data_IF_350048806934
#
_entry.id   IF_350048806934
#
_cell.length_a   1.000
_cell.length_b   1.000
_cell.length_c   1.000
_cell.angle_alpha   90.00
_cell.angle_beta   90.00
_cell.angle_gamma   90.00
#
_symmetry.space_group_name_H-M   'P 1'
#
loop_
_entity.id
_entity.type
_entity.pdbx_description
1 polymer ?
#
# COMPACT_ATOMS: atom_id res chain seq x y z
N UNK A 1 20.65 -17.13 -26.23
CA UNK A 1 21.09 -15.94 -26.34
C UNK A 1 22.71 -16.62 -25.99
N UNK A 2 23.78 -15.79 -25.66
CA UNK A 2 25.23 -15.77 -25.05
C UNK A 2 24.74 -15.12 -23.64
N UNK A 3 24.91 -15.91 -22.43
CA UNK A 3 24.68 -15.20 -21.36
C UNK A 3 25.45 -14.42 -21.06
N UNK A 4 25.18 -13.08 -20.28
CA UNK A 4 25.66 -12.31 -19.72
C UNK A 4 26.05 -11.86 -18.99
N UNK A 5 26.94 -10.61 -18.29
CA UNK A 5 27.05 -10.53 -16.98
C UNK A 5 27.68 -9.19 -16.52
N UNK A 6 27.31 -8.62 -15.78
CA UNK A 6 26.99 -7.29 -15.23
C UNK A 6 27.55 -7.58 -13.49
N UNK A 7 28.42 -6.18 -13.32
CA UNK A 7 28.74 -6.25 -12.64
C UNK A 7 28.54 -4.62 -11.81
N UNK A 8 27.50 -4.27 -10.38
CA UNK A 8 27.34 -3.19 -9.66
C UNK A 8 27.79 -3.05 -8.50
N UNK A 9 28.06 -1.77 -8.09
CA UNK A 9 28.63 -1.56 -6.88
C UNK A 9 27.55 -0.68 -6.18
N UNK A 10 27.14 -1.05 -4.79
CA UNK A 10 26.45 -0.49 -4.27
C UNK A 10 27.32 0.58 -3.56
N UNK A 11 26.97 1.82 -3.45
CA UNK A 11 27.56 2.63 -2.93
C UNK A 11 27.24 2.95 -1.56
N UNK A 12 25.57 2.73 -1.21
CA UNK A 12 25.30 2.94 -0.26
C UNK A 12 25.20 1.53 1.08
N UNK A 13 26.12 1.19 1.74
CA UNK A 13 26.43 -0.17 2.47
C UNK A 13 25.23 -0.10 3.42
N UNK A 14 24.40 0.51 3.85
CA UNK A 14 23.43 0.65 4.77
C UNK A 14 22.45 0.23 4.42
N UNK A 15 21.83 0.08 3.04
CA UNK A 15 21.13 -0.22 1.88
C UNK A 15 20.72 -1.86 2.07
N UNK A 16 22.37 -2.36 2.12
CA UNK A 16 22.34 -4.16 1.84
C UNK A 16 21.76 -4.81 2.65
N UNK A 17 21.88 -4.44 3.91
CA UNK A 17 21.31 -5.52 5.08
C UNK A 17 19.78 -5.72 4.91
N UNK A 18 18.77 -4.54 4.16
CA UNK A 18 17.13 -4.62 3.36
C UNK A 18 17.40 -4.71 2.61
N UNK A 19 18.56 -4.70 1.35
CA UNK A 19 18.15 -4.79 -0.09
C UNK A 19 18.35 -7.09 -0.20
N UNK A 20 19.34 -6.84 0.51
CA UNK A 20 19.71 -8.29 0.46
C UNK A 20 18.85 -9.33 1.55
N UNK A 21 17.94 -8.76 2.20
CA UNK A 21 17.48 -9.38 3.62
C UNK A 21 17.82 -10.38 4.29
N UNK A 22 16.99 -11.36 5.39
CA UNK A 22 17.91 -12.02 6.06
C UNK A 22 17.93 -13.61 5.24
N UNK A 23 19.38 -13.78 5.64
CA UNK A 23 19.98 -14.77 4.94
C UNK A 23 19.99 -14.98 3.14
N UNK A 24 20.16 -13.86 2.66
CA UNK A 24 19.99 -13.53 1.21
C UNK A 24 18.50 -14.13 0.96
N UNK A 25 17.76 -13.34 1.25
CA UNK A 25 16.24 -14.01 0.90
C UNK A 25 15.43 -13.62 -0.34
N UNK A 26 16.42 -12.24 -0.44
CA UNK A 26 15.51 -11.08 -1.74
C UNK A 26 16.53 -11.48 -2.58
N UNK A 27 17.30 -11.67 -2.82
CA UNK A 27 18.42 -12.08 -3.91
C UNK A 27 17.95 -13.08 -4.38
N UNK A 28 17.74 -14.38 -3.66
CA UNK A 28 16.93 -15.50 -3.86
C UNK A 28 15.63 -15.44 -4.89
N UNK A 29 14.77 -14.67 -4.14
CA UNK A 29 13.45 -13.73 -5.08
C UNK A 29 13.94 -13.45 -6.05
N UNK A 30 14.81 -12.37 -6.18
CA UNK A 30 14.85 -11.90 -7.14
C UNK A 30 15.59 -12.65 -8.68
N UNK A 31 16.80 -13.62 -8.22
CA UNK A 31 17.20 -15.01 -8.70
C UNK A 31 16.27 -15.99 -9.57
N UNK A 32 15.33 -16.27 -8.75
CA UNK A 32 14.34 -17.47 -9.00
C UNK A 32 13.27 -15.92 -10.14
N UNK A 33 12.92 -15.03 -10.01
CA UNK A 33 12.05 -14.38 -10.63
C UNK A 33 12.40 -13.93 -12.11
N UNK A 34 13.60 -13.50 -12.10
CA UNK A 34 14.26 -12.95 -13.48
C UNK A 34 15.06 -14.08 -14.44
N UNK A 35 15.12 -15.88 -13.33
CA UNK A 35 16.15 -16.83 -14.70
C UNK A 35 17.73 -16.28 -13.83
N UNK A 36 17.89 -15.30 -13.50
CA UNK A 36 19.10 -14.77 -13.27
C UNK A 36 20.47 -15.65 -11.99
N UNK A 37 21.60 -15.50 -12.16
CA UNK A 37 22.63 -15.61 -11.07
C UNK A 37 23.01 -14.78 -10.64
N UNK A 38 22.93 -14.67 -8.86
CA UNK A 38 23.51 -13.49 -8.82
C UNK A 38 24.37 -13.53 -7.52
N UNK A 39 25.69 -12.88 -7.65
CA UNK A 39 26.33 -13.37 -6.36
C UNK A 39 27.25 -11.63 -5.77
N UNK A 40 27.27 -12.01 -4.18
CA UNK A 40 27.87 -10.57 -3.80
C UNK A 40 28.82 -10.99 -2.60
N UNK A 41 29.52 -10.01 -2.86
CA UNK A 41 30.96 -10.06 -2.15
C UNK A 41 31.01 -8.20 -1.97
N UNK A 42 30.96 -8.04 -0.41
CA UNK A 42 30.51 -6.61 0.03
C UNK A 42 30.02 -5.93 -0.56
N UNK A 43 30.37 -4.85 -1.32
CA UNK A 43 29.15 -4.13 -1.60
C UNK A 43 28.90 -4.27 -3.21
N UNK A 44 29.66 -5.47 -3.88
CA UNK A 44 29.48 -5.72 -5.11
C UNK A 44 28.70 -6.47 -5.67
N UNK A 45 27.69 -6.69 -6.66
CA UNK A 45 26.49 -7.38 -7.12
C UNK A 45 27.33 -8.41 -8.77
N UNK A 46 27.35 -9.11 -8.73
CA UNK A 46 27.47 -9.50 -9.84
C UNK A 46 25.96 -10.43 -10.25
N UNK A 47 25.88 -10.08 -11.60
CA UNK A 47 24.33 -10.90 -11.92
C UNK A 47 25.01 -11.54 -13.58
N UNK A 48 24.35 -12.90 -13.44
CA UNK A 48 24.45 -13.53 -14.53
C UNK A 48 23.40 -14.24 -15.18
N UNK A 49 23.33 -14.07 -16.23
CA UNK A 49 22.17 -13.80 -17.24
C UNK A 49 21.92 -14.15 -18.64
N UNK A 50 20.33 -14.20 -19.23
CA UNK A 50 20.11 -13.33 -20.53
C UNK A 50 20.20 -12.23 -20.30
N UNK A 51 20.58 -11.42 -21.33
CA UNK A 51 21.27 -9.88 -21.60
C UNK A 51 19.41 -9.20 -20.98
N UNK A 52 18.34 -9.58 -21.48
CA UNK A 52 17.06 -8.64 -21.08
C UNK A 52 16.95 -8.64 -19.33
N UNK A 53 16.79 -9.96 -18.49
CA UNK A 53 16.75 -9.96 -17.41
C UNK A 53 17.96 -9.28 -16.27
N UNK A 54 19.11 -9.67 -16.91
CA UNK A 54 20.41 -8.75 -16.46
C UNK A 54 19.77 -6.97 -16.33
N UNK A 55 19.45 -6.56 -17.45
CA UNK A 55 19.23 -5.31 -17.44
C UNK A 55 18.00 -5.09 -16.75
N UNK A 56 17.27 -5.96 -16.71
CA UNK A 56 16.18 -5.63 -14.99
C UNK A 56 16.32 -5.37 -14.13
N UNK A 57 17.13 -6.80 -13.61
CA UNK A 57 17.71 -6.58 -12.43
C UNK A 57 18.49 -6.21 -11.72
N UNK A 58 19.52 -5.51 -13.20
CA UNK A 58 20.62 -3.87 -12.82
C UNK A 58 19.62 -2.80 -12.85
N UNK A 59 18.39 -2.36 -13.24
CA UNK A 59 17.44 -1.54 -13.17
C UNK A 59 16.79 -1.53 -11.72
N UNK A 60 15.86 -2.70 -11.50
CA UNK A 60 16.20 -3.20 -10.00
C UNK A 60 16.91 -2.52 -8.94
N UNK A 61 18.16 -2.39 -8.58
CA UNK A 61 18.98 -2.29 -7.75
C UNK A 61 19.73 -0.55 -7.79
N UNK A 62 19.76 0.04 -9.22
CA UNK A 62 19.68 1.08 -9.30
C UNK A 62 18.70 1.97 -8.81
N UNK A 63 17.24 1.39 -9.19
CA UNK A 63 16.15 2.14 -8.52
C UNK A 63 16.14 2.13 -6.77
N UNK A 64 15.91 1.10 -6.69
CA UNK A 64 16.31 0.58 -4.88
C UNK A 64 17.09 1.90 -4.29
N UNK A 65 18.61 2.03 -5.08
CA UNK A 65 19.37 2.88 -4.04
C UNK A 65 19.11 4.35 -4.22
N UNK A 66 18.00 4.60 -5.39
CA UNK A 66 17.54 6.11 -5.58
C UNK A 66 16.67 6.11 -4.65
N UNK A 67 16.16 5.22 -3.99
CA UNK A 67 14.94 5.29 -2.87
C UNK A 67 15.28 5.36 -1.91
N UNK A 68 16.63 4.65 -1.37
CA UNK A 68 16.85 4.90 -0.14
C UNK A 68 17.86 6.74 0.09
N UNK A 69 18.20 7.24 -1.23
CA UNK A 69 18.95 8.58 -1.21
C UNK A 69 17.86 9.55 -1.32
N UNK A 70 16.43 9.12 -1.58
CA UNK A 70 15.54 9.89 -1.53
C UNK A 70 14.76 9.62 0.16
N UNK A 71 15.94 9.47 1.11
CA UNK A 71 14.76 9.24 2.33
C UNK A 71 13.64 8.42 2.18
N UNK A 72 13.60 8.01 1.51
CA UNK A 72 12.24 7.21 1.42
C UNK A 72 12.34 5.68 2.48
N UNK A 73 12.20 5.17 2.92
CA UNK A 73 12.91 3.99 4.00
C UNK A 73 11.99 2.80 3.11
N UNK A 74 13.49 1.82 2.95
CA UNK A 74 12.89 0.67 2.44
C UNK A 74 13.13 -0.47 3.21
N UNK A 75 11.96 -1.13 3.76
CA UNK A 75 11.71 -2.64 4.26
C UNK A 75 11.84 -3.50 3.62
N UNK A 76 12.27 -4.94 4.13
CA UNK A 76 11.69 -6.23 3.69
C UNK A 76 10.86 -6.61 2.20
N UNK A 77 9.29 -5.66 3.26
CA UNK A 77 8.25 -6.22 2.54
C UNK A 77 8.23 -5.66 1.22
N UNK A 78 8.62 -4.17 1.37
CA UNK A 78 9.01 -3.33 -0.13
C UNK A 78 9.97 -3.94 -1.33
N UNK A 79 10.97 -4.64 -0.91
CA UNK A 79 11.98 -5.21 -2.05
C UNK A 79 11.05 -6.35 -2.27
N UNK A 80 10.30 -6.22 -2.05
CA UNK A 80 9.21 -7.89 -2.83
C UNK A 80 8.27 -7.14 -3.25
N UNK A 81 7.39 -6.04 -3.32
CA UNK A 81 7.11 -5.46 -4.17
C UNK A 81 7.69 -5.01 -5.15
N UNK A 82 8.91 -4.27 -5.03
CA UNK A 82 9.74 -3.58 -6.34
C UNK A 82 9.79 -4.61 -7.14
N UNK A 83 10.18 -6.46 -6.69
CA UNK A 83 10.77 -6.96 -7.65
C UNK A 83 9.29 -7.41 -8.19
N UNK A 84 8.43 -7.32 -7.91
CA UNK A 84 6.63 -7.72 -8.54
C UNK A 84 6.71 -6.52 -9.42
N UNK A 85 6.94 -5.21 -9.08
CA UNK A 85 6.41 -4.08 -10.24
C UNK A 85 7.33 -4.13 -11.24
N UNK A 86 8.51 -4.44 -11.06
CA UNK A 86 9.68 -4.30 -12.39
C UNK A 86 9.30 -5.22 -13.37
N UNK A 87 8.95 -6.79 -12.80
CA UNK A 87 8.40 -7.73 -13.69
C UNK A 87 7.06 -7.82 -14.15
N UNK A 88 6.42 -7.20 -13.65
CA UNK A 88 5.12 -6.71 -14.30
C UNK A 88 5.33 -5.54 -15.06
N UNK A 89 5.81 -4.80 -15.21
CA UNK A 89 6.95 -3.70 -16.02
C UNK A 89 7.71 -3.06 -15.50
N UNK A 90 8.88 -3.25 -16.72
CA UNK A 90 10.17 -2.76 -16.40
C UNK A 90 11.11 -1.52 -16.82
N UNK A 91 9.64 -0.90 -17.12
CA UNK A 91 10.00 0.79 -16.92
C UNK A 91 8.94 1.62 -15.85
N UNK A 92 8.49 0.74 -14.46
CA UNK A 92 8.29 1.06 -13.73
C UNK A 92 8.85 2.28 -12.66
N UNK A 93 8.68 3.51 -12.42
CA UNK A 93 9.29 3.96 -12.08
C UNK A 93 9.18 4.11 -9.82
N UNK A 94 9.98 3.38 -9.20
CA UNK A 94 9.72 2.80 -7.75
C UNK A 94 10.02 4.30 -7.19
N UNK A 95 10.86 4.88 -7.61
CA UNK A 95 10.60 6.18 -6.87
C UNK A 95 9.59 6.62 -6.84
N UNK A 96 8.69 7.29 -8.36
CA UNK A 96 7.40 8.11 -8.23
C UNK A 96 6.55 6.97 -7.15
N UNK A 97 6.70 5.62 -7.44
CA UNK A 97 5.37 4.75 -7.24
C UNK A 97 5.72 5.22 -5.84
N UNK A 98 6.74 4.95 -4.83
CA UNK A 98 7.39 4.65 -3.51
C UNK A 98 6.94 6.35 -2.22
N UNK A 99 7.11 7.19 -3.21
CA UNK A 99 6.81 8.51 -3.11
C UNK A 99 5.31 9.00 -2.66
N UNK A 100 4.49 7.58 -3.07
CA UNK A 100 3.09 7.71 -2.98
C UNK A 100 2.59 7.22 -1.95
N UNK A 101 3.57 6.82 -1.07
CA UNK A 101 3.23 6.42 0.62
C UNK A 101 2.03 7.00 1.04
N UNK A 102 1.08 6.19 1.46
CA UNK A 102 0.00 7.16 2.20
C UNK A 102 0.70 7.20 3.78
N UNK A 103 0.87 8.10 4.25
CA UNK A 103 1.31 8.26 5.44
C UNK A 103 0.18 8.19 6.62
N UNK A 104 -0.03 7.20 7.75
CA UNK A 104 -0.68 6.71 8.56
C UNK A 104 -0.40 7.14 9.71
N UNK A 105 -0.72 7.19 10.82
CA UNK A 105 -0.40 7.41 12.25
C UNK A 105 0.94 7.17 12.37
N UNK A 106 1.64 7.93 12.82
CA UNK A 106 3.10 7.53 13.08
C UNK A 106 3.92 6.41 13.78
N UNK A 107 3.16 5.69 14.24
CA UNK A 107 3.18 4.44 15.16
C UNK A 107 3.00 3.43 14.35
N UNK A 108 1.74 3.37 12.92
CA UNK A 108 2.31 2.38 12.51
C UNK A 108 2.30 2.51 10.53
N UNK A 109 2.92 3.78 10.63
CA UNK A 109 4.22 3.98 9.46
C UNK A 109 3.19 4.20 8.25
N UNK A 110 3.55 3.34 7.16
CA UNK A 110 2.81 3.57 5.55
C UNK A 110 2.09 2.83 5.49
N UNK A 111 1.11 3.06 4.36
CA UNK A 111 0.35 2.23 3.34
C UNK A 111 1.07 2.12 1.93
N UNK A 112 1.82 0.93 1.36
CA UNK A 112 2.05 1.15 0.19
C UNK A 112 1.16 0.69 -1.07
N UNK A 113 0.42 1.05 -2.48
CA UNK A 113 0.22 0.47 -3.35
C UNK A 113 1.33 -0.92 -3.48
N UNK A 114 0.33 -2.03 -3.39
CA UNK A 114 0.74 -2.78 -4.20
C UNK A 114 0.94 -4.00 -5.58
N UNK A 115 0.46 -2.95 -6.41
CA UNK A 115 0.39 -2.90 -7.65
C UNK A 115 -0.19 -1.68 -8.33
N UNK A 116 0.12 -1.99 -9.95
CA UNK A 116 -0.21 -0.78 -10.78
C UNK A 116 -1.87 -0.29 -10.31
N UNK A 117 -2.62 -1.07 -10.42
CA UNK A 117 -3.87 -0.80 -10.32
C UNK A 117 -4.58 0.05 -9.11
N UNK A 118 -3.60 -0.10 -7.97
CA UNK A 118 -3.99 0.16 -6.93
C UNK A 118 -2.96 2.05 -7.05
N UNK A 119 -1.89 1.86 -7.41
CA UNK A 119 -1.10 2.90 -7.88
C UNK A 119 -1.87 4.02 -8.57
N UNK A 120 -2.49 3.70 -9.65
CA UNK A 120 -3.70 4.61 -10.65
C UNK A 120 -4.66 5.10 -9.38
N UNK A 121 -5.38 3.92 -8.61
CA UNK A 121 -6.30 4.60 -7.95
C UNK A 121 -6.30 6.08 -7.00
N UNK A 122 -4.84 5.54 -6.07
CA UNK A 122 -4.26 7.10 -5.20
C UNK A 122 -4.15 7.98 -6.14
N UNK A 123 -3.57 7.75 -7.00
CA UNK A 123 -3.39 8.77 -7.92
C UNK A 123 -4.72 9.50 -8.43
N UNK A 124 -5.29 8.84 -8.91
CA UNK A 124 -6.90 9.58 -9.62
C UNK A 124 -7.37 10.16 -7.46
N UNK A 125 -7.72 9.35 -7.13
CA UNK A 125 -8.10 10.37 -5.21
C UNK A 125 -7.17 11.70 -5.55
N UNK A 126 -5.68 11.81 -5.58
CA UNK A 126 -4.90 12.89 -5.60
C UNK A 126 -5.84 14.23 -6.64
N UNK A 127 -5.81 13.58 -7.84
CA UNK A 127 -6.05 14.65 -9.18
C UNK A 127 -7.29 14.96 -9.40
N UNK A 128 -8.26 14.27 -8.85
CA UNK A 128 -10.04 14.58 -8.83
C UNK A 128 -10.62 14.48 -7.70
N UNK A 129 -11.72 14.87 -7.37
CA UNK A 129 -12.36 15.24 -6.38
C UNK A 129 -13.70 14.21 -6.74
N UNK A 130 -14.06 13.32 -7.36
CA UNK A 130 -14.88 12.38 -7.29
C UNK A 130 -14.49 11.12 -8.00
N UNK A 131 -13.92 9.83 -7.37
CA UNK A 131 -13.62 8.61 -8.09
C UNK A 131 -14.29 7.80 -8.16
N UNK A 132 -14.91 6.69 -8.78
CA UNK A 132 -15.55 5.56 -8.68
C UNK A 132 -14.81 4.71 -9.19
N UNK A 133 -14.32 3.47 -8.02
CA UNK A 133 -13.39 2.66 -7.96
C UNK A 133 -13.99 0.78 -8.56
N UNK A 134 -13.92 0.09 -8.92
CA UNK A 134 -14.77 -0.97 -9.01
C UNK A 134 -13.89 -1.99 -9.06
N UNK A 135 -13.99 -3.31 -8.97
CA UNK A 135 -12.86 -4.48 -9.01
C UNK A 135 -13.58 -5.58 -7.45
N UNK A 136 -12.89 -6.82 -8.02
CA UNK A 136 -13.17 -7.89 -7.25
C UNK A 136 -12.98 -7.60 -5.60
N UNK A 137 -13.74 -8.66 -4.78
CA UNK A 137 -13.30 -8.21 -3.45
C UNK A 137 -11.80 -8.64 -2.88
N UNK A 138 -11.09 -7.95 -1.99
CA UNK A 138 -9.45 -8.16 -1.48
C UNK A 138 -8.93 -7.33 -2.60
N UNK A 139 -9.30 -6.45 -3.47
CA UNK A 139 -8.30 -5.63 -4.05
C UNK A 139 -7.62 -4.36 -4.00
N UNK A 140 -8.38 -4.01 -2.62
CA UNK A 140 -8.01 -3.18 -1.17
C UNK A 140 -8.78 -1.87 -1.72
N UNK A 141 -9.63 -1.70 -2.70
CA UNK A 141 -10.28 -0.22 -2.46
C UNK A 141 -10.95 0.87 -1.59
N UNK A 142 -11.51 -0.06 -0.68
CA UNK A 142 -12.28 0.39 0.94
C UNK A 142 -10.89 0.51 1.34
N UNK A 143 -9.74 -0.22 1.39
CA UNK A 143 -9.03 0.28 2.79
C UNK A 143 -7.93 1.34 2.14
N UNK A 144 -7.52 1.07 0.82
CA UNK A 144 -7.10 2.64 0.43
C UNK A 144 -7.60 3.35 0.00
N UNK A 145 -8.78 3.72 -0.30
CA UNK A 145 -9.39 4.86 -0.24
C UNK A 145 -9.75 5.48 1.63
N UNK A 146 -9.73 4.81 2.39
CA UNK A 146 -9.91 4.78 4.35
C UNK A 146 -8.47 5.66 4.17
N UNK A 147 -7.51 4.62 3.87
CA UNK A 147 -5.78 5.32 4.24
C UNK A 147 -5.96 6.67 3.28
N UNK A 148 -6.19 6.86 2.56
CA UNK A 148 -6.03 8.24 1.55
C UNK A 148 -7.00 9.25 2.41
N UNK A 149 -8.02 9.28 3.24
CA UNK A 149 -9.24 9.60 3.89
C UNK A 149 -7.99 10.44 4.77
N UNK A 150 -7.76 9.19 5.96
CA UNK A 150 -6.91 9.45 7.07
C UNK A 150 -5.68 10.44 6.76
N UNK A 151 -4.27 10.23 5.51
CA UNK A 151 -3.64 11.02 4.83
C UNK A 151 -4.02 12.08 5.11
N UNK A 152 -5.46 12.74 4.36
CA UNK A 152 -6.01 14.14 4.11
C UNK A 152 -6.38 14.71 5.48
N UNK A 153 -6.83 13.96 6.58
CA UNK A 153 -7.48 14.47 7.73
C UNK A 153 -6.04 14.76 8.59
N UNK A 154 -5.40 14.07 8.46
CA UNK A 154 -3.53 14.58 9.49
C UNK A 154 -2.88 15.37 8.67
N UNK A 155 -2.91 15.58 7.42
CA UNK A 155 -2.36 16.93 6.50
C UNK A 155 -3.71 17.81 6.80
N UNK A 156 -4.47 18.09 7.45
CA UNK A 156 -5.37 18.96 7.80
C UNK A 156 -6.13 19.11 6.35
N UNK A 157 -6.36 18.69 5.02
CA UNK A 157 -6.92 19.08 4.05
C UNK A 157 -8.52 18.87 3.93
N UNK A 158 -9.09 18.51 4.59
CA UNK A 158 -10.59 18.42 4.91
C UNK A 158 -10.76 18.45 6.82
N UNK A 159 -11.56 18.71 7.52
CA UNK A 159 -11.99 18.45 8.93
C UNK A 159 -12.51 17.34 9.13
N UNK A 160 -13.29 16.83 8.48
CA UNK A 160 -13.95 15.42 8.64
C UNK A 160 -14.22 14.26 8.02
N UNK A 161 -14.33 13.27 8.23
CA UNK A 161 -14.65 11.88 6.96
C UNK A 161 -15.87 11.45 7.60
N UNK A 162 -16.36 11.06 6.78
CA UNK A 162 -17.86 10.35 6.57
C UNK A 162 -17.35 8.97 5.84
N UNK A 163 -17.68 8.04 6.77
CA UNK A 163 -17.58 6.67 5.53
C UNK A 163 -18.94 5.88 5.82
N UNK A 164 -19.45 5.68 4.28
CA UNK A 164 -20.69 5.19 4.46
C UNK A 164 -20.69 3.58 3.84
N UNK A 165 -21.51 2.75 4.38
CA UNK A 165 -22.06 1.46 3.82
C UNK A 165 -23.61 1.29 3.48
N UNK A 166 -23.65 1.04 2.46
CA UNK A 166 -24.81 0.80 2.79
C UNK A 166 -25.15 -0.55 3.34
N UNK A 167 -25.94 -0.49 4.28
CA UNK A 167 -26.87 -1.64 4.88
C UNK A 167 -27.61 -2.48 3.74
N UNK A 168 -27.43 -3.48 2.84
CA UNK A 168 -28.22 -4.45 2.43
C UNK A 168 -28.63 -5.20 2.97
N UNK A 169 -29.60 -5.60 3.34
CA UNK A 169 -30.81 -6.71 3.63
C UNK A 169 -29.86 -7.76 2.71
N UNK A 170 -29.01 -8.56 3.26
CA UNK A 170 -28.44 -9.95 2.56
C UNK A 170 -29.39 -10.94 2.53
N UNK A 171 -30.67 -10.38 2.36
CA UNK A 171 -31.85 -11.58 2.07
C UNK A 171 -32.61 -11.73 3.34
N UNK A 172 -31.59 -11.58 4.46
CA UNK A 172 -32.65 -11.65 5.85
C UNK A 172 -33.23 -9.93 6.03
N UNK A 173 -34.90 -10.35 6.05
CA UNK A 173 -35.10 -9.05 7.51
C UNK A 173 -34.01 -8.69 8.41
N UNK A 174 -33.96 -7.76 8.59
CA UNK A 174 -32.90 -6.98 10.33
C UNK A 174 -33.43 -7.62 11.23
N UNK A 175 -34.66 -9.16 11.12
CA UNK A 175 -35.56 -9.01 12.07
C UNK A 175 -34.82 -10.00 12.54
N UNK A 176 -33.40 -11.42 12.39
CA UNK A 176 -32.68 -11.92 13.45
C UNK A 176 -31.28 -11.95 14.24
N UNK A 177 -31.67 -10.77 14.19
CA UNK A 177 -30.12 -9.96 15.18
C UNK A 177 -31.45 -9.87 16.54
N UNK A 178 -30.85 -10.10 17.69
CA UNK A 178 -31.19 -9.64 18.82
C UNK A 178 -31.10 -8.42 18.98
N UNK A 179 -31.50 -7.06 19.86
CA UNK A 179 -30.63 -6.10 20.29
C UNK A 179 -31.87 -4.43 19.41
N UNK A 180 -30.82 -3.58 19.30
CA UNK A 180 -31.77 -1.87 18.73
C UNK A 180 -31.02 -1.96 17.33
N UNK A 181 -31.37 -0.98 17.15
CA UNK A 181 -31.23 -0.83 15.22
C UNK A 181 -29.54 -0.62 15.65
N UNK A 182 -29.25 0.32 16.08
CA UNK A 182 -27.52 0.33 16.08
C UNK A 182 -26.77 -0.91 16.18
N UNK A 183 -27.72 -2.05 17.09
CA UNK A 183 -26.53 -3.15 17.34
C UNK A 183 -26.55 -4.20 16.42
N UNK A 184 -27.57 -3.78 15.50
CA UNK A 184 -27.87 -4.70 13.99
C UNK A 184 -27.02 -4.20 13.07
N UNK A 185 -27.11 -3.09 12.57
CA UNK A 185 -25.86 -2.21 12.32
C UNK A 185 -24.69 -2.48 11.96
N UNK A 186 -24.37 -2.58 13.17
CA UNK A 186 -22.72 -2.52 13.55
C UNK A 186 -21.94 -3.34 13.01
N UNK A 187 -22.46 -4.90 13.06
CA UNK A 187 -21.57 -5.96 12.48
C UNK A 187 -21.78 -5.37 10.84
N UNK A 188 -21.90 -4.76 9.77
CA UNK A 188 -21.97 -4.60 8.96
C UNK A 188 -20.84 -3.12 8.52
N UNK A 189 -20.61 -2.36 9.83
CA UNK A 189 -19.66 -1.15 9.92
C UNK A 189 -18.59 -1.85 10.49
N UNK A 190 -18.52 -2.77 11.20
CA UNK A 190 -16.97 -3.09 11.35
C UNK A 190 -15.90 -3.53 10.48
N UNK A 191 -16.06 -3.64 9.28
CA UNK A 191 -14.57 -3.63 8.76
C UNK A 191 -13.88 -2.51 8.51
N UNK A 192 -14.78 -1.03 8.52
CA UNK A 192 -14.33 0.15 8.59
C UNK A 192 -13.76 0.59 9.69
N UNK A 193 -14.46 0.04 10.82
CA UNK A 193 -13.78 0.24 12.08
C UNK A 193 -12.49 -0.56 12.64
N UNK A 194 -12.07 -1.80 11.71
CA UNK A 194 -10.83 -2.69 11.62
C UNK A 194 -10.20 -1.61 10.68
N UNK A 195 -10.70 -1.46 9.67
CA UNK A 195 -9.36 -0.52 8.69
C UNK A 195 -8.53 0.67 9.47
N UNK A 196 -9.96 1.20 10.08
CA UNK A 196 -8.93 2.60 10.64
C UNK A 196 -8.12 2.35 11.99
N UNK A 197 -8.64 1.05 12.62
CA UNK A 197 -7.90 0.48 13.64
C UNK A 197 -6.33 0.20 13.15
N UNK A 198 -6.24 -0.73 12.04
CA UNK A 198 -4.91 -0.49 11.33
C UNK A 198 -4.24 -0.05 11.40
N UNK A 199 -5.03 1.75 10.67
CA UNK A 199 -4.37 2.74 10.35
C UNK A 199 -3.49 3.93 11.00
N UNK A 200 -3.93 3.43 12.55
CA UNK A 200 -4.19 4.78 13.53
C UNK A 200 -4.50 3.83 14.70
N UNK A 201 -3.93 4.32 16.16
CA UNK A 201 -4.20 3.62 17.43
C UNK A 201 -5.60 3.66 17.56
N UNK A 202 -6.64 2.40 18.37
CA UNK A 202 -7.82 2.24 18.36
C UNK A 202 -7.88 3.34 19.31
N UNK A 203 -7.53 4.39 20.50
CA UNK A 203 -8.23 5.46 21.43
C UNK A 203 -8.28 6.60 20.19
N UNK A 204 -7.35 6.91 19.78
CA UNK A 204 -7.23 7.97 18.40
C UNK A 204 -8.26 8.01 17.55
N UNK A 205 -8.59 6.94 17.07
CA UNK A 205 -9.85 6.57 16.17
C UNK A 205 -10.97 6.89 16.95
N UNK A 206 -11.27 6.06 18.37
CA UNK A 206 -12.57 6.15 19.32
C UNK A 206 -12.83 7.74 19.45
N UNK A 207 -11.21 8.75 19.77
CA UNK A 207 -11.06 10.10 20.16
C UNK A 207 -12.10 10.66 19.38
N UNK A 208 -11.40 10.64 17.33
CA UNK A 208 -11.83 10.85 16.32
C UNK A 208 -13.70 10.89 16.49
N UNK A 209 -13.95 9.78 16.28
CA UNK A 209 -15.31 9.56 16.24
C UNK A 209 -16.11 9.98 17.29
N UNK A 210 -15.94 10.15 18.89
CA UNK A 210 -16.63 10.78 19.76
C UNK A 210 -16.26 12.45 19.74
N UNK A 211 -15.67 13.20 18.89
CA UNK A 211 -15.41 14.46 18.35
C UNK A 211 -16.10 14.33 17.32
N UNK A 212 -16.68 13.25 16.57
CA UNK A 212 -17.79 13.31 14.62
C UNK A 212 -16.80 13.96 13.85
N UNK A 213 -15.24 14.38 13.67
CA UNK A 213 -14.26 14.14 13.21
C UNK A 213 -14.28 13.16 12.11
N UNK A 214 -14.16 12.01 12.44
CA UNK A 214 -14.61 10.68 12.03
C UNK A 214 -16.28 10.02 12.33
N UNK A 215 -16.92 10.25 11.27
CA UNK A 215 -18.06 9.02 11.98
C UNK A 215 -18.18 8.18 10.25
N UNK A 216 -19.06 6.97 11.23
CA UNK A 216 -19.28 5.93 10.05
C UNK A 216 -20.77 5.58 10.49
N UNK A 217 -21.33 5.26 9.44
CA UNK A 217 -23.31 5.79 9.02
C UNK A 217 -23.70 4.60 7.94
N UNK A 218 -24.31 4.43 8.05
CA UNK A 218 -25.51 3.68 6.44
C UNK A 218 -25.53 4.92 5.79
N UNK A 219 -26.09 4.21 4.91
CA UNK A 219 -26.17 4.94 3.43
C UNK A 219 -27.60 6.08 3.86
N UNK A 220 -29.00 5.29 4.68
CA UNK A 220 -30.17 5.54 4.89
C UNK A 220 -30.07 6.89 5.28
N UNK A 221 -29.14 7.02 5.98
CA UNK A 221 -29.18 8.43 7.13
C UNK A 221 -28.22 9.42 6.51
N UNK A 222 -27.73 9.20 5.34
CA UNK A 222 -27.26 10.36 4.42
C UNK A 222 -28.40 11.54 3.73
N UNK A 223 -29.40 11.02 4.14
CA UNK A 223 -30.54 11.47 3.20
C UNK A 223 -31.14 12.53 3.99
N UNK A 224 -30.76 13.99 3.34
CA UNK A 224 -31.07 15.13 4.43
C UNK A 224 -30.25 15.93 5.32
N UNK A 225 -29.33 15.29 5.36
CA UNK A 225 -27.85 16.23 5.91
C UNK A 225 -27.38 17.14 5.43
N UNK A 226 -27.15 18.39 5.92
CA UNK A 226 -26.28 19.17 5.57
C UNK A 226 -25.01 19.18 6.21
N UNK A 227 -23.59 18.93 5.37
CA UNK A 227 -22.53 18.48 5.50
C UNK A 227 -21.62 19.66 6.18
#
# INVERSE_FOLDING_TARGET
MKPDTRNIILENTTLIPELFGSQDLNLKLIEKKFNVRITTRENHIKIKGDPEDVEIVESLFMQMEKLHEANLPVENGDVKFAIRLISEDSQADLKAIFSERIAVSPKKGYITPKGPAQHQFIQSIRQVDIVLSIGPAGTGKTYLAVAMALEGLLQKKFKKIVLVRPAVEAGEKLGYLPGDIAEKINPYLMPLYDALSDMMEASDVRHLMDEGTIEIVPLAYMRGRTL
#
